data_IF_273574201227
#
_entry.id   IF_273574201227
#
_cell.length_a   1.000
_cell.length_b   1.000
_cell.length_c   1.000
_cell.angle_alpha   90.00
_cell.angle_beta   90.00
_cell.angle_gamma   90.00
#
_symmetry.space_group_name_H-M   'P 1'
#
loop_
_entity.id
_entity.type
_entity.pdbx_description
1 polymer ?
#
# COMPACT_ATOMS: atom_id res chain seq x y z
N UNK A 1 -3.86 -18.72 2.06
CA UNK A 1 -4.09 -17.23 2.55
C UNK A 1 -4.15 -16.17 1.22
N UNK A 2 -4.67 -15.68 1.04
CA UNK A 2 -5.12 -14.49 -0.14
C UNK A 2 -4.50 -12.92 0.25
N UNK A 3 -3.87 -12.69 -0.16
CA UNK A 3 -2.87 -11.15 0.10
C UNK A 3 -3.91 -10.11 -0.13
N UNK A 4 -4.32 -10.40 -1.25
CA UNK A 4 -4.80 -9.13 -2.48
C UNK A 4 -4.00 -9.00 -2.96
N UNK A 5 -4.69 -7.25 -3.68
CA UNK A 5 -4.08 -6.96 -4.51
C UNK A 5 -2.62 -5.90 -4.17
N UNK A 6 -1.27 -6.70 -4.84
CA UNK A 6 -0.25 -6.12 -4.44
C UNK A 6 0.43 -4.34 -5.01
N UNK A 7 0.33 -3.66 -4.29
CA UNK A 7 1.63 -2.35 -4.72
C UNK A 7 3.10 -2.15 -4.38
N UNK A 8 3.87 -1.61 -4.86
CA UNK A 8 5.35 -1.15 -3.93
C UNK A 8 4.78 0.16 -3.67
N UNK A 9 5.15 0.88 -2.18
CA UNK A 9 4.86 2.13 -1.71
C UNK A 9 6.34 2.51 -1.62
N UNK A 10 6.41 3.12 -3.02
CA UNK A 10 8.00 4.17 -2.81
C UNK A 10 7.91 5.61 -2.11
N UNK A 11 9.09 5.36 -1.34
CA UNK A 11 9.43 6.80 -0.80
C UNK A 11 9.93 7.52 -1.43
N UNK A 12 9.10 9.01 -1.85
CA UNK A 12 10.03 9.87 -2.54
C UNK A 12 9.96 11.36 -1.71
N UNK A 13 11.05 11.98 -2.45
CA UNK A 13 11.63 13.06 -1.96
C UNK A 13 10.32 14.24 -2.91
N UNK A 14 9.95 14.12 -3.92
CA UNK A 14 9.16 15.00 -4.93
C UNK A 14 8.19 14.13 -5.71
N UNK A 15 7.16 13.98 -5.40
CA UNK A 15 5.91 13.26 -5.96
C UNK A 15 5.60 13.85 -7.14
N UNK A 16 5.83 15.24 -7.48
CA UNK A 16 5.68 15.68 -8.84
C UNK A 16 6.36 15.03 -9.82
N UNK A 17 7.95 15.34 -9.46
CA UNK A 17 9.00 14.46 -10.59
C UNK A 17 8.63 12.81 -10.54
N UNK A 18 8.17 12.51 -9.59
CA UNK A 18 8.37 10.83 -9.51
C UNK A 18 6.90 10.86 -10.42
N UNK A 19 6.06 11.36 -10.06
CA UNK A 19 4.48 11.47 -11.22
C UNK A 19 5.17 11.37 -12.57
N UNK A 20 5.77 12.46 -13.14
CA UNK A 20 6.40 12.54 -14.64
C UNK A 20 7.23 11.20 -14.76
N UNK A 21 8.03 11.25 -13.87
CA UNK A 21 8.48 10.06 -13.80
C UNK A 21 7.72 8.53 -14.62
N UNK A 22 7.10 8.21 -13.59
CA UNK A 22 6.51 7.21 -14.38
C UNK A 22 5.65 7.43 -15.25
N UNK A 23 4.59 8.56 -15.21
CA UNK A 23 3.94 8.51 -16.98
C UNK A 23 4.57 8.20 -18.16
N UNK A 24 6.07 8.71 -17.79
CA UNK A 24 6.62 8.75 -19.24
C UNK A 24 6.88 7.30 -19.15
N UNK A 25 6.97 5.82 -18.07
CA UNK A 25 6.70 4.51 -18.73
C UNK A 25 5.62 4.08 -18.35
N UNK A 26 4.45 4.94 -19.35
CA UNK A 26 3.06 4.31 -18.96
C UNK A 26 2.18 4.12 -17.94
N UNK A 27 2.49 4.78 -17.23
CA UNK A 27 1.90 4.43 -15.72
C UNK A 27 0.78 5.64 -15.34
N UNK A 28 -0.39 5.25 -15.06
CA UNK A 28 -1.26 6.50 -15.12
C UNK A 28 -2.39 6.69 -13.62
N UNK A 29 -2.31 7.69 -12.95
CA UNK A 29 -2.78 7.64 -12.02
C UNK A 29 -4.22 7.27 -11.50
N UNK A 30 -4.76 6.66 -10.79
CA UNK A 30 -5.63 5.51 -10.48
C UNK A 30 -6.53 5.63 -9.22
N UNK A 31 -5.77 5.98 -8.16
CA UNK A 31 -5.93 7.35 -7.16
C UNK A 31 -4.87 7.52 -6.35
N UNK A 32 -5.22 8.47 -5.00
CA UNK A 32 -4.82 9.44 -4.38
C UNK A 32 -4.52 11.20 -4.66
N UNK A 33 -3.94 11.91 -3.95
CA UNK A 33 -4.01 13.43 -4.38
C UNK A 33 -2.63 13.83 -4.31
N UNK A 34 -2.15 14.41 -5.50
CA UNK A 34 -0.07 15.08 -4.88
C UNK A 34 -0.63 16.02 -4.02
N UNK A 35 -1.59 17.18 -4.27
CA UNK A 35 -1.12 17.59 -3.16
C UNK A 35 -1.30 17.15 -1.70
N UNK A 36 -1.75 15.98 -1.30
CA UNK A 36 -2.04 15.59 -0.05
C UNK A 36 -0.59 14.32 0.15
N UNK A 37 0.21 14.50 -0.62
CA UNK A 37 1.56 13.89 -0.64
C UNK A 37 1.36 12.14 -1.61
N UNK A 38 0.25 11.95 -1.68
CA UNK A 38 0.16 10.04 -2.16
C UNK A 38 -0.35 10.13 -3.31
N UNK A 39 -0.20 9.34 -4.09
CA UNK A 39 -0.63 9.06 -5.67
C UNK A 39 -0.70 7.46 -5.59
N UNK A 40 -1.11 6.95 -6.49
CA UNK A 40 -1.12 5.13 -7.16
C UNK A 40 -1.43 5.62 -8.32
N UNK A 41 -0.84 4.35 -8.72
CA UNK A 41 -0.14 4.57 -10.73
C UNK A 41 -0.41 3.11 -10.74
N UNK A 42 -0.55 2.67 -12.11
CA UNK A 42 -1.23 1.59 -12.50
C UNK A 42 -0.30 1.42 -14.16
N UNK A 43 0.46 0.53 -14.74
CA UNK A 43 0.47 0.49 -16.13
C UNK A 43 -0.60 -0.83 -16.59
N UNK A 44 -1.39 -1.44 -15.75
CA UNK A 44 -2.49 -2.66 -15.93
C UNK A 44 -1.52 -3.24 -15.39
N UNK A 45 -0.45 -3.83 -15.51
CA UNK A 45 0.06 -5.18 -14.86
C UNK A 45 0.83 -5.05 -13.67
N UNK A 46 1.15 -4.09 -13.08
CA UNK A 46 2.00 -3.27 -11.89
C UNK A 46 1.23 -1.89 -11.30
N UNK A 47 1.52 -2.20 -10.27
CA UNK A 47 0.78 -0.91 -9.34
C UNK A 47 1.93 -0.63 -8.37
N UNK A 48 2.02 1.18 -8.67
CA UNK A 48 2.76 1.72 -7.46
C UNK A 48 2.39 2.45 -6.81
N UNK A 49 2.26 2.99 -5.65
CA UNK A 49 2.39 4.11 -5.21
C UNK A 49 3.69 5.01 -4.43
N UNK A 50 3.08 6.08 -4.65
CA UNK A 50 4.48 7.16 -4.49
C UNK A 50 3.70 8.26 -3.58
N UNK A 51 4.83 8.01 -2.47
CA UNK A 51 4.21 8.78 -0.45
C UNK A 51 5.49 9.86 -0.82
N UNK A 52 5.17 11.06 -0.05
CA UNK A 52 5.95 12.08 -0.34
C UNK A 52 5.72 12.53 1.79
N UNK A 53 6.97 11.83 2.21
CA UNK A 53 6.69 12.71 3.74
C UNK A 53 6.50 11.95 4.81
N UNK A 54 5.69 10.45 4.10
CA UNK A 54 5.23 9.85 5.00
C UNK A 54 6.00 8.29 5.69
N UNK A 55 6.55 7.90 5.20
CA UNK A 55 7.81 7.18 5.69
C UNK A 55 9.15 7.24 5.18
N UNK A 56 9.64 6.44 5.26
CA UNK A 56 11.75 6.56 5.56
C UNK A 56 11.92 5.44 4.35
N UNK A 57 11.50 4.26 4.14
CA UNK A 57 11.51 2.87 3.41
C UNK A 57 10.27 2.54 2.52
N UNK A 58 10.70 2.29 1.62
CA UNK A 58 9.86 1.68 0.57
C UNK A 58 9.39 0.16 1.44
N UNK A 59 7.76 0.47 1.27
CA UNK A 59 7.14 -1.04 1.43
C UNK A 59 6.55 -1.90 0.67
N UNK A 60 6.45 -2.91 1.00
CA UNK A 60 5.58 -3.84 0.08
C UNK A 60 4.22 -4.09 0.54
N UNK A 61 3.62 -3.36 -0.45
CA UNK A 61 1.80 -3.29 0.23
C UNK A 61 0.88 -4.44 -0.55
N UNK A 62 0.33 -4.73 0.41
CA UNK A 62 -1.18 -5.66 -0.01
C UNK A 62 -2.72 -5.76 0.32
N UNK A 63 -3.31 -5.73 -0.39
CA UNK A 63 -4.79 -5.17 0.32
C UNK A 63 -5.85 -6.40 -0.20
N UNK A 64 -6.22 -7.00 1.34
CA UNK A 64 -6.60 -8.35 1.29
C UNK A 64 -8.08 -7.57 2.27
N UNK A 65 -8.86 -8.65 1.39
CA UNK A 65 -10.33 -8.78 1.94
C UNK A 65 -10.72 -8.66 3.29
N UNK A 66 -9.52 -9.53 4.06
CA UNK A 66 -9.27 -9.43 5.66
C UNK A 66 -8.33 -9.59 6.16
N UNK A 67 -7.83 -8.71 6.80
CA UNK A 67 -6.71 -8.63 7.50
C UNK A 67 -6.17 -9.26 8.84
N UNK A 68 -7.55 -9.67 9.26
CA UNK A 68 -7.79 -10.17 10.67
C UNK A 68 -7.43 -11.03 9.97
N UNK A 69 -7.99 -11.82 9.46
CA UNK A 69 -7.66 -13.68 9.68
C UNK A 69 -6.30 -13.32 9.20
N UNK A 70 -5.66 -12.91 8.24
CA UNK A 70 -4.46 -12.92 7.95
C UNK A 70 -3.54 -13.11 9.02
N UNK A 71 -3.42 -12.05 9.67
CA UNK A 71 -2.60 -11.46 11.20
C UNK A 71 -3.41 -13.16 12.06
N UNK A 72 -4.01 -13.75 12.25
CA UNK A 72 -4.36 -14.97 12.92
C UNK A 72 -3.25 -16.07 11.91
N UNK A 73 -3.60 -16.34 10.78
CA UNK A 73 -3.09 -17.29 10.17
C UNK A 73 -1.22 -17.19 10.17
N UNK A 74 -0.98 -15.69 10.16
CA UNK A 74 0.57 -15.69 10.49
C UNK A 74 0.98 -15.87 11.96
N UNK A 75 0.12 -15.35 12.83
CA UNK A 75 0.74 -15.71 14.00
C UNK A 75 0.45 -17.14 14.64
N UNK A 76 0.01 -17.79 13.87
CA UNK A 76 -0.40 -19.66 14.19
C UNK A 76 0.75 -20.63 13.18
N UNK A 77 1.65 -19.28 12.29
CA UNK A 77 2.84 -20.07 11.35
C UNK A 77 4.15 -19.82 12.67
N UNK A 78 3.97 -18.68 13.27
CA UNK A 78 4.98 -18.66 14.29
C UNK A 78 5.57 -17.18 13.61
N UNK A 79 5.05 -16.55 12.84
CA UNK A 79 5.93 -15.23 11.97
C UNK A 79 5.28 -13.93 12.93
N UNK A 80 6.34 -13.03 13.55
CA UNK A 80 6.33 -11.76 14.21
C UNK A 80 5.96 -10.74 13.65
N UNK A 81 5.11 -10.00 14.35
CA UNK A 81 4.32 -9.21 13.92
C UNK A 81 5.49 -7.66 14.02
N UNK A 82 5.15 -6.21 13.52
CA UNK A 82 5.51 -5.59 14.43
C UNK A 82 4.79 -4.72 14.71
N UNK A 83 3.42 -4.45 14.06
CA UNK A 83 2.25 -3.78 14.24
C UNK A 83 0.91 -5.04 14.00
N UNK A 84 -0.22 -4.93 14.95
CA UNK A 84 -1.45 -5.60 15.09
C UNK A 84 -2.42 -5.21 14.51
N UNK A 85 -3.11 -5.71 14.26
CA UNK A 85 -4.50 -5.32 13.70
C UNK A 85 -4.89 -4.71 15.14
N UNK A 86 -6.35 -3.76 15.00
CA UNK A 86 -7.01 -3.11 16.13
C UNK A 86 -8.48 -4.38 16.17
N UNK A 87 -8.94 -4.52 17.39
CA UNK A 87 -9.44 -5.67 17.48
C UNK A 87 -10.85 -4.61 16.77
N UNK A 88 -12.39 -5.91 15.97
CA UNK A 88 -13.63 -5.29 15.68
C UNK A 88 -13.64 -5.36 14.09
N UNK A 89 -13.96 -4.81 13.82
CA UNK A 89 -14.77 -5.15 12.12
C UNK A 89 -14.01 -3.50 11.38
N UNK A 90 -14.28 -3.92 9.99
CA UNK A 90 -14.27 -2.75 9.42
C UNK A 90 -12.46 -2.82 8.78
N UNK A 91 -11.96 -1.76 8.48
CA UNK A 91 -10.67 -1.56 7.65
C UNK A 91 -9.80 -1.93 9.22
N UNK A 92 -8.41 -2.06 8.61
CA UNK A 92 -7.78 -2.67 9.81
C UNK A 92 -6.53 -3.02 8.81
N UNK A 93 -5.12 -3.21 9.53
CA UNK A 93 -3.87 -2.87 8.89
C UNK A 93 -2.73 -3.63 9.95
N UNK A 94 -1.60 -4.15 9.73
CA UNK A 94 -0.90 -4.75 10.20
C UNK A 94 0.46 -5.02 9.52
N UNK A 95 1.55 -4.47 10.25
CA UNK A 95 2.80 -4.97 9.68
C UNK A 95 3.62 -5.42 9.89
N UNK A 96 5.06 -5.82 8.99
CA UNK A 96 5.99 -6.96 9.48
C UNK A 96 7.18 -6.60 8.66
N UNK A 97 8.14 -7.15 9.00
CA UNK A 97 9.45 -7.43 8.37
C UNK A 97 9.56 -8.81 7.40
N UNK A 98 10.07 -9.05 6.36
CA UNK A 98 10.76 -10.44 6.09
C UNK A 98 12.03 -10.39 6.54
N UNK A 99 13.06 -11.61 6.44
CA UNK A 99 14.26 -12.04 7.05
C UNK A 99 15.13 -10.83 6.60
N UNK A 100 15.28 -10.21 6.02
CA UNK A 100 16.32 -9.09 5.66
C UNK A 100 15.75 -7.85 6.43
N UNK A 101 14.51 -7.74 6.55
CA UNK A 101 14.62 -6.24 6.98
C UNK A 101 13.57 -5.29 6.29
N UNK A 102 12.69 -5.94 4.78
CA UNK A 102 12.05 -5.35 4.23
C UNK A 102 10.75 -4.78 4.81
N UNK A 103 10.52 -3.63 4.82
CA UNK A 103 8.71 -3.48 5.37
C UNK A 103 7.77 -4.01 4.37
N UNK A 104 6.81 -4.88 5.27
CA UNK A 104 5.43 -4.96 4.48
C UNK A 104 3.62 -4.33 5.31
N UNK A 105 3.40 -3.87 4.33
CA UNK A 105 2.07 -3.44 5.22
C UNK A 105 0.88 -4.57 4.48
N UNK A 106 0.11 -4.90 5.68
CA UNK A 106 -0.89 -5.67 4.31
C UNK A 106 -2.26 -4.77 5.12
N UNK A 107 -2.74 -4.49 4.72
CA UNK A 107 -3.92 -2.64 4.68
C UNK A 107 -5.18 -3.14 4.04
N UNK A 108 -6.20 -3.44 4.82
CA UNK A 108 -7.73 -4.01 4.67
C UNK A 108 -8.70 -2.17 4.79
N UNK A 109 -8.72 -2.20 3.04
CA UNK A 109 -9.73 -0.77 3.31
C UNK A 109 -11.10 -1.12 3.59
N UNK A 110 -11.33 -0.46 3.67
CA UNK A 110 -13.24 -0.30 3.97
C UNK A 110 -13.99 -1.03 2.90
N UNK A 111 -15.11 -1.94 3.01
CA UNK A 111 -15.58 -2.50 2.12
C UNK A 111 -16.25 -1.42 1.22
N UNK A 112 -16.60 -0.79 1.05
CA UNK A 112 -16.89 0.14 0.18
C UNK A 112 -15.96 1.24 -0.45
N UNK A 113 -14.65 1.14 -0.13
CA UNK A 113 -13.85 1.98 -0.33
C UNK A 113 -13.84 1.72 -1.92
N UNK A 114 -13.70 2.74 -2.57
CA UNK A 114 -13.17 2.78 -4.44
C UNK A 114 -12.18 3.50 -4.34
N UNK A 115 -11.64 3.20 -5.73
CA UNK A 115 -10.35 4.58 -5.91
C UNK A 115 -10.97 5.56 -6.26
N UNK A 116 -10.17 6.98 -6.29
CA UNK A 116 -10.42 7.92 -6.77
C UNK A 116 -9.49 9.03 -7.05
N UNK A 117 -9.54 8.64 -8.46
CA UNK A 117 -8.19 9.70 -9.38
C UNK A 117 -8.50 10.71 -9.26
N UNK A 118 -7.05 11.68 -9.07
CA UNK A 118 -6.76 13.14 -9.44
C UNK A 118 -7.69 13.12 -10.84
N UNK A 119 -8.78 14.09 -10.91
CA UNK A 119 -8.93 14.39 -12.04
C UNK A 119 -8.76 15.34 -12.94
N UNK A 120 -7.99 16.25 -12.40
CA UNK A 120 -7.72 17.39 -12.72
C UNK A 120 -6.54 17.91 -12.70
N UNK A 121 -6.41 17.90 -13.15
CA UNK A 121 -5.51 18.51 -12.97
C UNK A 121 -5.26 18.96 -13.55
#
# INVERSE_FOLDING_TARGET
MTLGTFSISLAVKDIAASRAFYEKLGFKVIDGKQAEGWLILTNGTANIGIFQGMFENNIMTFNPKDARAIEKELVEKGIELIEKTEPGEGPAYLTLKDPDGNDILIDQHPEEYKMNPETMD
#
